data_IF_492616153093
#
_entry.id   IF_492616153093
#
_cell.length_a   1.000
_cell.length_b   1.000
_cell.length_c   1.000
_cell.angle_alpha   90.00
_cell.angle_beta   90.00
_cell.angle_gamma   90.00
#
_symmetry.space_group_name_H-M   'P 1'
#
loop_
_entity.id
_entity.type
_entity.pdbx_description
1 polymer ?
#
# COMPACT_ATOMS: atom_id res chain seq x y z
N UNK A 1 1.92 -29.63 9.45
CA UNK A 1 0.81 -28.74 9.61
C UNK A 1 2.05 -27.38 10.37
N UNK A 2 2.69 -27.50 11.27
CA UNK A 2 3.71 -26.34 11.23
C UNK A 2 3.76 -25.04 10.37
N UNK A 3 4.02 -25.80 9.42
CA UNK A 3 4.82 -24.55 8.69
C UNK A 3 3.01 -23.93 7.96
N UNK A 4 2.20 -24.26 7.95
CA UNK A 4 0.99 -23.56 7.33
C UNK A 4 0.34 -22.49 8.36
N UNK A 5 0.70 -22.20 9.55
CA UNK A 5 0.55 -21.50 10.85
C UNK A 5 1.25 -20.86 10.36
N UNK A 6 2.36 -20.46 10.02
CA UNK A 6 3.41 -18.80 10.15
C UNK A 6 2.65 -18.30 9.50
N UNK A 7 2.10 -18.29 8.72
CA UNK A 7 1.53 -17.02 7.49
C UNK A 7 0.37 -16.63 8.54
N UNK A 8 -0.32 -16.83 9.13
CA UNK A 8 -1.45 -16.22 10.10
C UNK A 8 -1.08 -16.10 11.30
N UNK A 9 0.30 -16.70 11.90
CA UNK A 9 0.88 -15.67 12.76
C UNK A 9 1.25 -14.37 12.08
N UNK A 10 2.26 -14.52 11.68
CA UNK A 10 2.54 -13.11 10.75
C UNK A 10 1.84 -11.93 10.35
N UNK A 11 0.62 -12.51 9.69
CA UNK A 11 -0.43 -11.81 9.24
C UNK A 11 -1.21 -10.76 10.52
N UNK A 12 -1.02 -11.56 11.56
CA UNK A 12 -1.70 -11.07 12.61
C UNK A 12 -0.61 -10.31 14.04
N UNK A 13 0.61 -10.53 13.58
CA UNK A 13 1.52 -9.63 14.11
C UNK A 13 0.79 -8.32 14.49
N UNK A 14 1.54 -7.13 15.42
CA UNK A 14 1.70 -6.28 15.51
C UNK A 14 2.22 -4.95 14.29
N UNK A 15 2.61 -5.76 13.83
CA UNK A 15 3.92 -4.75 13.08
C UNK A 15 3.24 -5.24 11.63
N UNK A 16 3.11 -5.99 11.16
CA UNK A 16 2.39 -6.31 9.60
C UNK A 16 0.87 -5.70 9.62
N UNK A 17 -0.13 -6.03 11.02
CA UNK A 17 -1.23 -5.60 11.06
C UNK A 17 -1.28 -4.07 10.67
N UNK A 18 -0.55 -3.58 11.62
CA UNK A 18 -0.31 -1.33 11.49
C UNK A 18 0.30 -1.55 9.76
N UNK A 19 1.26 -2.19 9.39
CA UNK A 19 1.39 -1.81 8.14
C UNK A 19 1.05 -2.47 7.18
N UNK A 20 0.12 -3.37 7.87
CA UNK A 20 -0.79 -4.49 6.44
C UNK A 20 -2.57 -3.30 6.00
N UNK A 21 -2.79 -2.53 7.21
CA UNK A 21 -3.66 -1.75 7.24
C UNK A 21 -3.61 -1.03 6.07
N UNK A 22 -2.24 -0.26 6.29
CA UNK A 22 -1.50 0.91 5.04
C UNK A 22 -1.76 0.68 3.77
N UNK A 23 -1.35 -0.92 3.64
CA UNK A 23 -1.26 -1.74 2.02
C UNK A 23 -2.92 -1.89 2.20
N UNK A 24 -3.76 -1.68 2.94
CA UNK A 24 -4.92 -2.35 2.47
C UNK A 24 -5.96 -1.49 2.00
N UNK A 25 -5.63 -0.23 2.82
CA UNK A 25 -6.07 0.95 2.01
C UNK A 25 -5.10 2.08 0.78
N UNK A 26 -4.00 2.04 0.88
CA UNK A 26 -3.69 2.54 -0.29
C UNK A 26 -3.42 1.64 -1.74
N UNK A 27 -3.25 0.30 -1.38
CA UNK A 27 -3.70 -0.13 -3.00
C UNK A 27 -4.97 -0.74 -3.10
N UNK A 28 -5.82 -0.75 -1.84
CA UNK A 28 -7.46 -1.11 -2.23
C UNK A 28 -8.01 -0.36 -2.73
N UNK A 29 -7.87 1.37 -2.34
CA UNK A 29 -8.35 2.74 -3.20
C UNK A 29 -8.13 2.96 -4.91
N UNK A 30 -6.79 2.35 -5.14
CA UNK A 30 -6.36 2.38 -6.71
C UNK A 30 -7.24 0.78 -7.26
N UNK A 31 -7.45 0.06 -6.53
CA UNK A 31 -8.29 -1.43 -7.21
C UNK A 31 -9.60 -0.51 -7.23
N UNK A 32 -10.51 -0.06 -6.45
CA UNK A 32 -11.18 0.07 -6.53
C UNK A 32 -11.75 0.96 -7.51
N UNK A 33 -10.41 2.46 -7.60
CA UNK A 33 -11.06 3.30 -8.82
C UNK A 33 -10.49 2.91 -10.23
N UNK A 34 -10.01 1.46 -10.48
CA UNK A 34 -9.74 0.53 -11.32
C UNK A 34 -11.15 -0.07 -11.64
N UNK A 35 -11.57 -0.86 -11.17
CA UNK A 35 -12.86 -1.39 -11.29
C UNK A 35 -13.97 -0.72 -11.23
N UNK A 36 -14.07 0.64 -10.83
CA UNK A 36 -15.22 1.38 -10.88
C UNK A 36 -15.03 2.01 -12.21
N UNK A 37 -13.82 2.63 -13.06
CA UNK A 37 -13.48 3.27 -13.90
C UNK A 37 -14.74 3.37 -15.45
N UNK A 38 -15.30 2.13 -15.42
CA UNK A 38 -16.11 1.50 -16.48
C UNK A 38 -17.30 2.05 -15.79
N UNK A 39 -17.68 1.83 -15.01
CA UNK A 39 -18.94 2.86 -14.55
C UNK A 39 -19.33 4.19 -14.38
N UNK A 40 -17.97 5.12 -14.69
CA UNK A 40 -17.94 6.45 -14.66
C UNK A 40 -17.87 6.85 -16.07
N UNK A 41 -17.00 6.21 -17.16
CA UNK A 41 -16.86 6.79 -18.24
C UNK A 41 -17.55 5.72 -19.11
N UNK A 42 -18.37 4.87 -19.19
CA UNK A 42 -18.72 4.69 -20.62
C UNK A 42 -20.33 5.03 -20.88
N UNK A 43 -20.68 5.32 -19.64
CA UNK A 43 -22.52 6.16 -19.79
C UNK A 43 -22.59 7.29 -20.46
N UNK A 44 -23.54 7.38 -21.45
CA UNK A 44 -23.65 8.54 -22.24
C UNK A 44 -23.97 10.02 -21.53
N UNK A 45 -23.51 10.71 -21.69
CA UNK A 45 -23.14 12.77 -21.25
C UNK A 45 -24.56 12.41 -20.40
N UNK A 46 -25.77 12.05 -21.24
CA UNK A 46 -26.83 12.58 -20.52
C UNK A 46 -27.63 11.82 -19.14
N UNK A 47 -26.91 11.19 -19.10
CA UNK A 47 -26.92 10.09 -17.65
C UNK A 47 -25.52 10.27 -16.65
N UNK A 48 -24.91 11.35 -16.69
CA UNK A 48 -24.27 11.34 -16.05
C UNK A 48 -22.94 10.94 -16.33
N UNK A 49 -22.40 10.26 -17.38
CA UNK A 49 -21.28 9.53 -18.11
C UNK A 49 -20.20 10.88 -18.44
N UNK A 50 -19.26 9.73 -19.22
CA UNK A 50 -18.48 10.76 -19.96
C UNK A 50 -18.43 10.08 -21.82
N UNK A 51 -19.32 9.40 -21.72
CA UNK A 51 -20.00 8.38 -23.36
C UNK A 51 -18.43 7.66 -23.48
N UNK A 52 -17.67 7.02 -23.13
CA UNK A 52 -16.48 6.51 -23.93
C UNK A 52 -17.58 5.22 -24.07
N UNK A 53 -16.35 5.07 -25.75
CA UNK A 53 -16.36 3.79 -26.24
C UNK A 53 -15.57 3.09 -25.13
N UNK A 54 -15.41 1.48 -25.63
CA UNK A 54 -14.52 0.36 -25.22
C UNK A 54 -13.04 0.86 -25.28
N UNK A 55 -12.96 1.56 -27.00
CA UNK A 55 -11.42 1.50 -27.26
C UNK A 55 -10.89 2.66 -26.85
N UNK A 56 -11.70 4.22 -26.22
CA UNK A 56 -11.17 5.07 -25.57
C UNK A 56 -10.76 4.55 -24.21
N UNK A 57 -12.10 3.47 -23.59
CA UNK A 57 -11.59 3.12 -22.72
C UNK A 57 -10.19 2.48 -22.08
N UNK A 58 -10.00 1.94 -23.15
CA UNK A 58 -8.67 1.06 -23.19
C UNK A 58 -7.83 2.21 -23.17
N UNK A 59 -7.57 2.83 -24.07
CA UNK A 59 -6.58 3.93 -24.06
C UNK A 59 -6.61 4.87 -22.42
N UNK A 60 -7.63 5.63 -22.23
CA UNK A 60 -7.44 5.90 -20.76
C UNK A 60 -7.20 5.23 -19.91
N UNK A 61 -7.07 3.91 -19.88
CA UNK A 61 -6.49 2.91 -18.51
C UNK A 61 -4.73 3.06 -18.81
N UNK A 62 -4.07 3.22 -20.03
CA UNK A 62 -2.98 3.49 -20.27
C UNK A 62 -2.53 4.87 -19.34
N UNK A 63 -3.15 5.64 -18.85
CA UNK A 63 -2.67 6.34 -18.33
C UNK A 63 -2.37 6.15 -16.65
N UNK A 64 -2.68 4.81 -16.12
CA UNK A 64 -2.88 4.05 -14.81
C UNK A 64 -0.99 3.17 -15.16
N UNK A 65 -1.08 3.05 -16.35
CA UNK A 65 0.40 1.95 -16.61
C UNK A 65 1.55 2.85 -16.63
N UNK A 66 1.54 4.14 -17.23
CA UNK A 66 2.61 5.55 -16.76
C UNK A 66 2.39 5.71 -15.63
N UNK A 67 1.47 5.91 -14.56
CA UNK A 67 1.77 6.28 -13.39
C UNK A 67 2.94 4.81 -12.57
N UNK A 68 1.96 3.91 -12.94
CA UNK A 68 3.11 2.62 -12.39
C UNK A 68 4.71 2.84 -13.24
N UNK A 69 5.07 2.95 -14.06
CA UNK A 69 5.87 2.90 -14.73
C UNK A 69 7.41 4.18 -14.33
N UNK A 70 6.45 5.19 -14.02
CA UNK A 70 6.75 6.56 -13.68
C UNK A 70 7.35 6.32 -11.71
N UNK A 71 6.19 5.23 -11.32
CA UNK A 71 6.36 5.01 -9.97
C UNK A 71 8.01 4.02 -9.84
N UNK A 72 8.12 2.75 -10.88
CA UNK A 72 9.31 1.97 -10.97
C UNK A 72 10.12 2.70 -11.47
N UNK A 73 10.19 4.17 -12.28
CA UNK A 73 11.70 4.25 -12.38
C UNK A 73 12.07 4.95 -11.29
N UNK A 74 11.32 5.67 -10.41
CA UNK A 74 11.50 6.43 -9.39
C UNK A 74 12.10 5.90 -8.46
N UNK A 75 11.41 4.43 -8.10
CA UNK A 75 11.58 3.50 -6.88
C UNK A 75 13.05 2.87 -7.41
N UNK A 76 13.28 2.64 -8.36
CA UNK A 76 14.87 2.21 -9.20
C UNK A 76 15.54 3.10 -8.38
N UNK A 77 15.79 4.87 -8.85
CA UNK A 77 16.41 5.92 -8.54
C UNK A 77 16.95 5.65 -7.03
N UNK A 78 15.77 6.38 -6.11
CA UNK A 78 15.52 6.70 -4.48
C UNK A 78 15.40 5.77 -3.76
N UNK A 79 14.65 4.31 -4.13
CA UNK A 79 14.20 3.56 -2.97
C UNK A 79 15.34 3.15 -2.03
N UNK A 80 16.49 3.41 -2.52
CA UNK A 80 17.52 2.67 -1.68
C UNK A 80 18.59 3.89 -1.02
N UNK A 81 18.51 5.26 -2.05
CA UNK A 81 19.49 6.38 -1.69
C UNK A 81 18.74 7.39 -0.41
N UNK A 82 17.42 7.43 -0.62
CA UNK A 82 16.88 7.71 0.91
C UNK A 82 17.04 7.03 2.18
N UNK A 83 16.72 6.08 2.34
CA UNK A 83 16.98 5.64 3.68
C UNK A 83 18.98 5.07 3.85
N UNK A 84 19.61 4.99 2.78
CA UNK A 84 21.13 4.96 3.13
C UNK A 84 21.48 6.67 2.96
N UNK A 85 20.57 7.26 2.73
CA UNK A 85 21.11 8.81 3.63
C UNK A 85 20.64 9.24 4.59
N UNK A 86 19.19 8.82 5.17
CA UNK A 86 19.07 9.17 6.29
C UNK A 86 19.55 8.25 7.72
N UNK A 87 20.46 6.88 6.90
CA UNK A 87 21.44 6.46 8.18
C UNK A 87 22.79 7.00 8.15
N UNK A 88 22.88 7.57 6.89
CA UNK A 88 24.16 8.47 7.41
C UNK A 88 24.48 9.41 8.01
N UNK A 89 23.37 10.42 8.41
CA UNK A 89 23.05 11.66 8.78
C UNK A 89 22.45 11.48 10.50
N UNK A 90 22.35 9.93 10.61
CA UNK A 90 22.03 9.88 11.95
C UNK A 90 23.06 8.50 12.60
N UNK A 91 24.63 8.98 11.98
CA UNK A 91 25.82 7.87 12.97
C UNK A 91 25.99 6.75 12.43
N UNK A 92 25.23 6.51 11.02
CA UNK A 92 25.78 5.10 10.03
C UNK A 92 25.60 3.94 10.61
N UNK A 93 24.57 3.80 11.73
CA UNK A 93 23.56 2.51 12.10
C UNK A 93 22.21 2.62 11.07
N UNK A 94 22.21 1.19 10.87
CA UNK A 94 20.86 1.23 9.92
C UNK A 94 19.75 0.98 10.89
N UNK A 95 18.98 1.47 10.66
CA UNK A 95 17.11 0.93 11.19
C UNK A 95 16.48 0.90 10.29
N UNK A 96 15.79 -0.27 10.08
CA UNK A 96 15.08 -1.06 8.78
C UNK A 96 13.99 0.31 9.31
N UNK A 97 13.49 0.77 10.25
CA UNK A 97 12.39 2.31 10.05
C UNK A 97 12.80 2.85 8.61
N UNK A 98 13.95 3.40 8.71
CA UNK A 98 14.91 4.37 7.74
C UNK A 98 13.95 4.04 6.49
N UNK A 99 13.33 2.77 5.96
CA UNK A 99 13.07 2.34 4.70
C UNK A 99 11.71 2.97 4.36
N UNK A 100 10.84 3.17 5.66
CA UNK A 100 9.99 3.89 5.97
C UNK A 100 9.64 5.27 5.51
N UNK A 101 11.20 5.74 5.20
CA UNK A 101 11.02 7.23 5.03
C UNK A 101 10.38 7.35 3.57
N UNK A 102 10.78 6.43 2.69
CA UNK A 102 10.08 6.58 1.31
C UNK A 102 8.45 6.90 1.28
N UNK A 103 7.86 6.14 2.25
CA UNK A 103 6.32 6.82 2.27
C UNK A 103 5.98 8.00 1.96
N UNK A 104 7.14 8.82 2.69
CA UNK A 104 6.52 10.34 2.53
C UNK A 104 6.10 10.75 1.49
N UNK A 105 6.48 10.77 0.21
CA UNK A 105 6.01 10.88 -1.34
C UNK A 105 4.71 10.43 -1.67
N UNK A 106 4.38 9.00 -1.41
CA UNK A 106 3.48 8.66 -1.66
C UNK A 106 1.91 8.86 -0.83
N UNK A 107 2.68 9.75 0.86
CA UNK A 107 1.36 10.07 1.72
C UNK A 107 1.35 11.29 1.05
N UNK A 108 1.25 12.28 0.41
CA UNK A 108 1.38 13.19 -0.31
C UNK A 108 0.51 13.29 -1.68
N UNK A 109 1.55 12.66 -2.67
CA UNK A 109 0.72 12.15 -3.85
C UNK A 109 -0.70 11.84 -3.93
N UNK A 110 -0.65 10.42 -3.32
CA UNK A 110 -2.14 9.69 -3.64
C UNK A 110 -3.20 10.21 -2.49
N UNK A 111 -3.28 10.95 -1.75
CA UNK A 111 -4.67 11.77 -1.15
C UNK A 111 -4.75 12.62 -2.29
N UNK A 112 -3.94 13.65 -2.93
CA UNK A 112 -4.35 14.82 -3.43
C UNK A 112 -4.91 13.77 -4.90
N UNK A 113 -4.18 13.24 -5.27
CA UNK A 113 -4.77 12.08 -6.56
C UNK A 113 -6.38 11.54 -6.38
N UNK A 114 -6.42 11.05 -5.51
CA UNK A 114 -7.99 10.56 -4.98
C UNK A 114 -8.89 11.91 -4.73
N UNK A 115 -8.52 12.99 -4.41
CA UNK A 115 -9.03 14.31 -4.01
C UNK A 115 -9.56 14.80 -5.40
N UNK A 116 -8.74 15.14 -6.55
CA UNK A 116 -8.95 15.41 -7.91
C UNK A 116 -9.61 14.35 -8.31
N UNK A 117 -9.45 12.88 -7.86
CA UNK A 117 -10.40 12.42 -8.97
C UNK A 117 -12.08 12.35 -8.23
N UNK A 118 -12.18 12.20 -6.99
CA UNK A 118 -13.17 12.92 -6.78
C UNK A 118 -14.39 14.09 -6.88
N UNK A 119 -13.08 15.09 -6.63
CA UNK A 119 -14.11 16.61 -7.55
C UNK A 119 -14.20 16.18 -8.97
N UNK A 120 -12.91 15.78 -9.73
CA UNK A 120 -13.64 15.75 -11.29
C UNK A 120 -14.57 14.82 -11.56
N UNK A 121 -15.08 13.64 -10.97
CA UNK A 121 -16.02 13.12 -10.85
C UNK A 121 -17.47 13.56 -10.79
N UNK A 122 -17.29 14.35 -9.93
CA UNK A 122 -18.87 15.15 -8.95
C UNK A 122 -18.87 16.15 -9.72
N UNK A 123 -17.65 17.42 -10.26
CA UNK A 123 -17.90 18.80 -11.50
C UNK A 123 -17.96 18.51 -12.78
N UNK A 124 -18.12 17.22 -13.15
CA UNK A 124 -18.29 16.87 -14.63
C UNK A 124 -16.89 17.77 -15.36
N UNK A 125 -15.74 17.32 -15.07
CA UNK A 125 -14.21 17.97 -15.13
C UNK A 125 -13.91 17.16 -16.49
N UNK A 126 -12.90 17.72 -17.35
CA UNK A 126 -12.37 17.63 -18.32
C UNK A 126 -11.47 15.98 -18.12
N UNK A 127 -12.21 15.05 -18.99
CA UNK A 127 -11.41 13.67 -18.62
C UNK A 127 -9.92 13.73 -18.65
N UNK A 128 -9.03 14.96 -19.41
CA UNK A 128 -7.48 15.02 -18.58
C UNK A 128 -7.34 15.45 -17.15
N UNK A 129 -8.62 15.79 -16.56
CA UNK A 129 -7.76 15.92 -14.86
C UNK A 129 -8.45 14.49 -14.00
N UNK A 130 -9.30 13.96 -14.84
CA UNK A 130 -9.25 12.16 -14.26
C UNK A 130 -7.86 11.15 -14.83
N UNK A 131 -7.63 11.64 -16.02
CA UNK A 131 -6.01 10.79 -16.24
C UNK A 131 -5.30 11.32 -15.56
N UNK A 132 -5.03 12.76 -15.22
CA UNK A 132 -4.19 13.29 -14.19
C UNK A 132 -4.36 12.43 -12.52
N UNK A 133 -5.76 12.63 -12.15
CA UNK A 133 -5.70 12.14 -10.97
C UNK A 133 -5.41 10.23 -11.18
N UNK A 134 -5.81 9.43 -11.87
CA UNK A 134 -5.15 8.34 -11.74
C UNK A 134 -3.78 7.67 -12.41
N UNK A 135 -3.33 9.15 -12.89
CA UNK A 135 -1.78 8.73 -13.15
C UNK A 135 -1.33 8.91 -11.56
N UNK A 136 -1.89 9.93 -10.74
CA UNK A 136 -1.15 10.08 -9.23
C UNK A 136 -1.30 9.34 -8.18
N UNK A 137 -2.88 8.71 -8.88
CA UNK A 137 -2.97 7.37 -7.78
C UNK A 137 -2.44 6.50 -8.15
N UNK A 138 -2.54 6.09 -9.23
CA UNK A 138 -1.44 4.50 -9.27
C UNK A 138 0.24 4.82 -9.19
N UNK A 139 0.39 6.05 -9.21
CA UNK A 139 1.96 6.41 -9.09
C UNK A 139 2.66 6.45 -7.77
N UNK A 140 1.57 6.81 -6.83
CA UNK A 140 1.68 7.11 -5.31
C UNK A 140 1.44 5.21 -4.70
N UNK A 141 0.81 4.78 -5.08
CA UNK A 141 0.27 3.75 -4.63
C UNK A 141 1.18 2.84 -4.89
N UNK A 142 1.59 2.72 -6.20
CA UNK A 142 3.00 2.09 -6.63
C UNK A 142 4.31 2.02 -5.66
N UNK A 143 4.37 3.11 -5.80
CA UNK A 143 5.78 3.87 -4.81
C UNK A 143 5.69 3.35 -3.07
N UNK A 144 4.51 3.03 -2.93
CA UNK A 144 4.30 2.52 -1.42
C UNK A 144 4.41 1.11 -1.02
N UNK A 145 3.98 0.73 -2.33
CA UNK A 145 3.81 -1.41 -2.04
C UNK A 145 5.81 -1.54 -1.95
N UNK A 146 6.44 -1.66 -2.74
CA UNK A 146 7.95 -2.23 -2.44
C UNK A 146 8.55 -1.55 -1.54
N UNK A 147 8.16 -0.08 -0.86
CA UNK A 147 8.91 0.07 0.84
C UNK A 147 8.35 -0.88 1.87
N UNK A 148 6.53 -0.67 1.44
CA UNK A 148 5.85 -1.88 2.55
C UNK A 148 6.48 -3.51 3.18
N UNK A 149 6.57 -3.82 1.43
CA UNK A 149 7.01 -5.26 1.34
C UNK A 149 8.44 -5.36 2.01
N UNK A 150 9.38 -4.17 1.42
CA UNK A 150 10.65 -4.60 1.81
C UNK A 150 10.86 -4.65 3.44
N UNK A 151 10.71 -3.59 4.10
CA UNK A 151 10.25 -2.98 5.52
C UNK A 151 9.92 -4.50 5.97
N UNK A 152 8.61 -5.18 5.47
CA UNK A 152 8.09 -6.39 6.83
C UNK A 152 9.08 -7.47 6.32
N UNK A 153 9.66 -7.72 4.82
CA UNK A 153 10.92 -9.02 4.52
C UNK A 153 11.71 -8.55 6.08
N UNK A 154 12.61 -7.40 6.21
CA UNK A 154 13.53 -7.33 6.93
C UNK A 154 12.93 -7.18 8.64
N UNK A 155 11.68 -7.26 8.96
CA UNK A 155 10.99 -7.69 10.06
C UNK A 155 11.34 -9.05 10.73
N UNK A 156 10.99 -9.84 9.22
CA UNK A 156 10.84 -11.76 9.18
C UNK A 156 11.96 -12.11 8.31
N UNK A 157 13.02 -11.65 8.68
CA UNK A 157 14.46 -12.48 7.74
C UNK A 157 14.51 -13.84 7.16
N UNK A 158 13.83 -14.70 8.48
CA UNK A 158 13.70 -16.09 8.23
C UNK A 158 12.70 -16.54 7.88
N UNK A 159 11.43 -15.61 7.32
CA UNK A 159 10.14 -16.19 6.72
C UNK A 159 9.44 -15.21 5.50
N UNK A 160 10.77 -14.98 4.84
CA UNK A 160 10.37 -13.87 3.96
C UNK A 160 9.25 -14.05 2.58
N UNK A 161 9.12 -15.41 2.31
CA UNK A 161 7.91 -15.54 1.61
C UNK A 161 6.45 -15.42 2.34
N UNK A 162 6.32 -15.86 3.54
CA UNK A 162 5.22 -16.21 4.66
C UNK A 162 5.02 -14.69 4.76
N UNK A 163 5.90 -13.56 5.22
CA UNK A 163 5.75 -12.54 5.22
C UNK A 163 5.20 -11.44 4.01
N UNK A 164 5.59 -12.15 3.04
CA UNK A 164 5.52 -11.41 1.26
C UNK A 164 3.78 -12.20 1.38
N UNK A 165 3.43 -13.03 1.59
CA UNK A 165 1.76 -13.68 1.21
C UNK A 165 0.82 -12.89 2.55
N UNK A 166 1.41 -12.67 3.02
CA UNK A 166 0.70 -11.78 4.48
C UNK A 166 0.14 -10.43 4.25
N UNK A 167 0.95 -9.95 3.51
CA UNK A 167 0.75 -8.55 2.84
C UNK A 167 0.00 -8.31 1.75
N UNK A 168 0.00 -9.80 1.13
CA UNK A 168 -0.85 -9.44 -0.38
C UNK A 168 -2.08 -9.96 0.11
N UNK A 169 -2.27 -10.87 1.55
CA UNK A 169 -3.41 -11.02 1.69
C UNK A 169 -4.13 -9.72 2.20
N UNK A 170 -3.97 -9.26 2.64
CA UNK A 170 -4.48 -7.19 3.09
C UNK A 170 -4.67 -6.58 1.42
N UNK A 171 -3.80 -6.53 0.83
CA UNK A 171 -4.09 -6.10 -0.67
C UNK A 171 -5.15 -6.63 -0.96
N UNK A 172 -5.88 -7.84 -1.21
CA UNK A 172 -6.16 -8.89 -2.10
C UNK A 172 -7.43 -8.05 -1.21
N UNK A 173 -7.69 -8.27 -0.03
CA UNK A 173 -8.71 -8.48 0.53
C UNK A 173 -9.51 -7.10 0.54
N UNK A 174 -8.90 -5.87 0.64
CA UNK A 174 -9.74 -4.73 -0.09
C UNK A 174 -10.44 -4.80 -1.34
N UNK A 175 -9.36 -5.10 -2.10
CA UNK A 175 -9.98 -5.11 -4.12
C UNK A 175 -11.87 -6.32 -3.57
N UNK A 176 -11.51 -7.04 -2.59
CA UNK A 176 -12.98 -8.43 -3.13
C UNK A 176 -14.00 -7.75 -1.96
N UNK A 177 -13.25 -6.39 -1.07
CA UNK A 177 -14.54 -5.85 0.07
C UNK A 177 -15.07 -4.89 -1.08
N UNK A 178 -14.39 -4.00 -2.17
CA UNK A 178 -14.80 -3.05 -2.68
C UNK A 178 -15.53 -3.04 -3.77
N UNK A 179 -15.69 -4.29 -4.34
CA UNK A 179 -17.06 -4.59 -5.22
C UNK A 179 -18.36 -4.86 -4.90
N UNK A 180 -18.92 -5.26 -3.35
CA UNK A 180 -19.98 -5.25 -2.35
C UNK A 180 -20.23 -3.91 -2.14
N UNK A 181 -19.52 -2.66 -1.48
CA UNK A 181 -19.79 -1.63 -0.79
C UNK A 181 -19.85 -0.24 -1.90
N UNK A 182 -18.82 -0.13 -3.29
CA UNK A 182 -18.94 0.63 -3.48
C UNK A 182 -19.90 1.32 -4.11
N UNK A 183 -20.95 0.57 -4.27
CA UNK A 183 -22.44 1.11 -5.14
C UNK A 183 -23.43 1.87 -3.66
N UNK A 184 -23.33 0.80 -2.87
CA UNK A 184 -23.81 1.31 -1.57
C UNK A 184 -22.97 2.66 -0.92
N UNK A 185 -21.79 2.80 -1.02
CA UNK A 185 -21.35 3.55 -0.44
C UNK A 185 -21.46 4.83 -0.96
N UNK A 186 -21.38 5.23 -2.72
CA UNK A 186 -21.74 5.89 -3.46
C UNK A 186 -22.89 6.60 -3.23
N UNK A 187 -23.68 5.67 -3.37
CA UNK A 187 -25.37 6.06 -3.03
C UNK A 187 -26.11 6.62 -1.38
N UNK A 188 -24.89 6.29 -0.74
CA UNK A 188 -25.04 6.74 0.54
C UNK A 188 -24.58 8.22 0.98
N UNK A 189 -23.36 8.83 -0.07
CA UNK A 189 -22.68 10.13 0.30
C UNK A 189 -22.18 10.69 -1.05
N UNK A 190 -22.52 9.84 -2.11
CA UNK A 190 -22.23 10.36 -3.40
C UNK A 190 -20.71 10.36 -3.80
N UNK A 191 -21.08 10.69 -5.59
CA UNK A 191 -19.54 9.89 -5.84
C UNK A 191 -18.57 11.13 -5.22
N UNK A 192 -18.19 12.36 -5.26
CA UNK A 192 -17.37 13.08 -4.99
C UNK A 192 -16.45 12.88 -3.36
N UNK A 193 -17.73 12.50 -2.46
CA UNK A 193 -17.89 12.42 -1.05
C UNK A 193 -17.07 10.87 -0.80
N UNK A 194 -17.43 10.09 -1.89
CA UNK A 194 -17.09 8.87 -1.56
C UNK A 194 -14.94 9.05 -1.64
N UNK A 195 -14.77 9.66 -2.86
CA UNK A 195 -13.47 9.25 -3.20
C UNK A 195 -12.81 10.36 -1.98
N UNK A 196 -13.45 11.62 -1.63
CA UNK A 196 -12.73 12.46 -0.80
C UNK A 196 -12.71 11.77 0.36
N UNK A 197 -13.80 11.12 1.01
CA UNK A 197 -13.50 9.97 2.98
C UNK A 197 -12.54 8.76 2.30
N UNK A 198 -12.49 8.62 0.60
CA UNK A 198 -10.80 7.71 0.90
C UNK A 198 -9.69 8.68 0.97
N UNK A 199 -9.25 9.79 0.11
CA UNK A 199 -7.91 10.27 0.61
C UNK A 199 -8.27 10.45 2.31
N UNK A 200 -9.52 11.06 2.89
CA UNK A 200 -9.14 10.86 4.48
C UNK A 200 -8.72 9.62 4.98
N UNK A 201 -9.04 8.24 4.42
CA UNK A 201 -8.59 7.12 5.18
C UNK A 201 -7.20 7.20 4.60
N UNK A 202 -6.57 7.44 3.60
CA UNK A 202 -5.25 7.14 3.17
C UNK A 202 -4.60 8.39 3.94
N UNK A 203 -4.68 9.51 4.78
CA UNK A 203 -4.29 10.25 5.56
C UNK A 203 -4.40 10.03 6.92
N UNK A 204 -5.34 9.09 7.44
CA UNK A 204 -5.43 8.94 8.63
C UNK A 204 -4.10 7.28 8.49
N UNK A 205 -4.53 6.95 7.62
CA UNK A 205 -3.70 5.56 8.13
C UNK A 205 -1.81 6.09 7.42
N UNK A 206 -1.43 7.13 7.11
CA UNK A 206 -0.38 8.29 6.82
C UNK A 206 0.14 8.35 8.27
N UNK A 207 -1.04 8.50 8.97
CA UNK A 207 -0.36 9.37 10.27
C UNK A 207 0.39 7.56 11.55
N UNK A 208 -0.86 6.47 11.14
CA UNK A 208 -0.10 5.25 11.34
C UNK A 208 1.14 5.18 11.16
N UNK A 209 1.53 5.08 9.97
CA UNK A 209 2.98 4.62 9.35
C UNK A 209 4.07 5.71 9.75
N UNK A 210 3.54 6.93 10.06
CA UNK A 210 4.96 8.21 10.47
C UNK A 210 4.55 7.79 11.94
N UNK A 211 3.57 6.94 12.92
CA UNK A 211 4.22 6.18 14.25
C UNK A 211 4.84 5.64 14.52
N UNK A 212 4.73 4.47 13.03
CA UNK A 212 5.89 3.49 13.22
C UNK A 212 7.15 4.16 12.24
N UNK A 213 6.91 5.20 12.00
CA UNK A 213 8.86 6.03 11.63
C UNK A 213 9.46 6.34 12.27
N UNK A 214 9.04 6.84 13.88
CA UNK A 214 9.21 7.08 14.87
C UNK A 214 9.39 6.11 16.08
N UNK A 215 8.52 5.15 15.83
CA UNK A 215 8.36 4.46 17.47
C UNK A 215 8.34 3.42 16.74
N UNK A 216 8.51 2.71 15.88
CA UNK A 216 9.03 1.16 15.14
C UNK A 216 9.42 0.30 15.90
N UNK A 217 10.42 1.07 16.49
CA UNK A 217 11.58 -0.55 17.36
C UNK A 217 10.77 -0.65 18.63
N UNK A 218 9.64 0.40 19.37
CA UNK A 218 8.78 -0.53 20.23
C UNK A 218 8.19 -1.23 20.00
N UNK A 219 6.81 -1.07 18.58
CA UNK A 219 6.62 -1.99 18.09
C UNK A 219 6.73 -3.62 17.71
N UNK A 220 8.18 -3.35 17.44
CA UNK A 220 8.86 -4.57 17.15
C UNK A 220 9.32 -5.28 18.14
N UNK A 221 9.68 -4.66 19.40
CA UNK A 221 10.04 -5.52 20.13
C UNK A 221 8.41 -5.82 20.78
N UNK A 222 7.76 -5.31 20.76
CA UNK A 222 6.50 -5.79 21.23
C UNK A 222 6.06 -6.99 20.42
N UNK A 223 6.14 -7.11 19.36
CA UNK A 223 6.04 -8.45 18.17
C UNK A 223 6.77 -9.55 18.07
N UNK A 224 7.92 -9.22 18.58
CA UNK A 224 9.12 -10.11 19.09
C UNK A 224 8.72 -10.98 20.53
N UNK A 225 8.47 -10.12 21.54
CA UNK A 225 7.62 -10.79 22.61
C UNK A 225 6.66 -11.29 22.64
N UNK A 226 5.79 -10.99 21.37
CA UNK A 226 4.43 -12.03 21.45
C UNK A 226 4.61 -12.91 20.40
N UNK A 227 5.60 -13.02 19.76
CA UNK A 227 6.10 -14.14 18.36
C UNK A 227 7.19 -15.42 19.37
N UNK A 228 7.70 -14.88 20.72
CA UNK A 228 8.41 -15.67 21.23
C UNK A 228 7.31 -16.49 22.56
N UNK A 229 6.37 -15.96 23.22
CA UNK A 229 5.41 -16.44 23.26
C UNK A 229 4.77 -17.36 22.44
N UNK A 230 4.46 -17.55 21.08
CA UNK A 230 4.13 -18.53 20.05
C UNK A 230 5.50 -19.05 19.54
N UNK A 231 6.37 -19.25 20.27
CA UNK A 231 7.18 -20.16 20.12
C UNK A 231 7.97 -20.54 18.45
N UNK A 232 7.79 -19.15 17.82
CA UNK A 232 8.60 -18.82 16.81
C UNK A 232 10.09 -18.52 16.44
N UNK A 233 10.63 -18.07 17.63
CA UNK A 233 11.84 -17.55 17.86
C UNK A 233 12.50 -18.64 18.27
N UNK A 234 13.81 -18.60 18.07
CA UNK A 234 15.22 -19.37 18.53
C UNK A 234 15.40 -20.82 17.91
N UNK A 235 14.42 -21.81 17.43
CA UNK A 235 14.94 -23.21 17.54
C UNK A 235 15.80 -23.31 16.09
N UNK A 236 15.32 -22.20 15.29
CA UNK A 236 15.86 -21.96 14.24
C UNK A 236 17.62 -21.52 13.76
N UNK A 237 18.07 -20.42 15.09
CA UNK A 237 19.37 -20.08 15.15
C UNK A 237 20.18 -20.80 16.03
N UNK A 238 19.94 -21.96 16.71
CA UNK A 238 20.73 -22.57 17.55
C UNK A 238 21.23 -23.42 17.08
N UNK A 239 20.42 -24.69 16.04
CA UNK A 239 20.28 -25.83 14.98
C UNK A 239 21.31 -24.95 14.04
N UNK A 240 21.86 -23.98 13.49
CA UNK A 240 22.69 -23.38 12.82
C UNK A 240 24.43 -23.34 13.52
N UNK A 241 23.87 -22.54 14.62
CA UNK A 241 24.99 -22.11 15.41
C UNK A 241 25.67 -23.49 15.89
N UNK A 242 25.19 -25.18 16.39
CA UNK A 242 25.50 -26.31 16.55
C UNK A 242 25.98 -27.21 15.90
N UNK A 243 25.56 -26.74 13.84
CA UNK A 243 26.38 -27.56 12.84
C UNK A 243 28.06 -26.90 12.66
N UNK A 244 28.07 -25.68 12.99
CA UNK A 244 29.33 -25.04 12.93
C UNK A 244 30.56 -25.46 13.59
N UNK A 245 30.27 -25.84 15.40
CA UNK A 245 31.06 -26.64 16.00
C UNK A 245 31.29 -27.73 15.91
N UNK A 246 30.69 -28.68 14.96
CA UNK A 246 31.61 -30.18 14.53
C UNK A 246 32.09 -30.72 13.48
N UNK A 247 32.43 -29.29 12.87
CA UNK A 247 33.04 -29.44 11.30
C UNK A 247 34.79 -29.38 11.77
#
# INVERSE_FOLDING_TARGET
>A
MRRAIIPFQITFSPITLLTGTYIFVALGLPIMQASTLATYLQPPVEVGGYGFSSLQMAFFTMTAWVGIIAAQVYGYFFNDKIPLMLARHRGGTWHTEYRLANTILPSIVLPIGLGIYGAGLEYHLHYMVLALAGFLIWFGALLALPVCYNYIIECFLHNPVEASVSLNAYRVSFGLMSVFIVTQWQAAVGTGWMWGMGAFFILFVDLIMAGIILKGHLVREWTKSVSSTIGVTEDGARISAGVSDSA
#
